data_IF_531842433505
#
_entry.id   IF_531842433505
#
_cell.length_a   1.000
_cell.length_b   1.000
_cell.length_c   1.000
_cell.angle_alpha   90.00
_cell.angle_beta   90.00
_cell.angle_gamma   90.00
#
_symmetry.space_group_name_H-M   'P 1'
#
loop_
_entity.id
_entity.type
_entity.pdbx_description
1 polymer ?
#
# COMPACT_ATOMS: atom_id res chain seq x y z
N UNK A 1 12.57 -10.68 -31.12
CA UNK A 1 12.24 -11.22 -30.01
C UNK A 1 10.98 -11.41 -29.75
N UNK A 2 10.67 -12.89 -30.15
CA UNK A 2 9.03 -12.86 -30.42
C UNK A 2 8.19 -12.54 -28.91
N UNK A 3 7.36 -12.13 -28.96
CA UNK A 3 6.47 -11.66 -27.93
C UNK A 3 5.58 -12.73 -26.96
N UNK A 4 6.29 -13.43 -26.41
CA UNK A 4 5.47 -15.08 -25.52
C UNK A 4 4.60 -15.07 -24.98
N UNK A 5 3.69 -13.82 -24.84
CA UNK A 5 2.66 -13.85 -23.58
C UNK A 5 1.27 -13.11 -24.47
N UNK A 6 1.13 -13.57 -26.09
CA UNK A 6 -0.10 -13.39 -26.80
C UNK A 6 -1.24 -14.61 -27.44
N UNK A 7 -0.60 -15.72 -26.57
CA UNK A 7 -1.12 -17.20 -26.53
C UNK A 7 -1.65 -17.69 -25.91
N UNK A 8 -2.23 -17.50 -24.82
CA UNK A 8 -3.50 -18.17 -23.79
C UNK A 8 -4.32 -18.47 -24.28
N UNK A 9 -4.96 -19.82 -24.41
CA UNK A 9 -5.97 -20.34 -24.68
C UNK A 9 -7.29 -19.86 -23.67
N UNK A 10 -6.85 -19.41 -22.50
CA UNK A 10 -8.13 -19.00 -21.69
C UNK A 10 -7.86 -17.50 -21.59
N UNK A 11 -9.20 -16.77 -21.77
CA UNK A 11 -9.36 -15.33 -21.55
C UNK A 11 -8.98 -14.93 -19.84
N UNK A 12 -7.87 -14.14 -20.23
CA UNK A 12 -7.34 -13.05 -18.73
C UNK A 12 -8.29 -13.11 -18.23
N UNK A 13 -8.63 -12.91 -16.51
CA UNK A 13 -9.28 -12.85 -15.62
C UNK A 13 -8.38 -12.45 -14.64
N UNK A 14 -8.80 -11.09 -14.00
CA UNK A 14 -8.47 -10.40 -12.83
C UNK A 14 -9.07 -11.03 -11.32
N UNK A 15 -8.62 -11.48 -10.37
CA UNK A 15 -9.56 -11.46 -9.16
C UNK A 15 -8.68 -10.50 -8.33
N UNK A 16 -9.74 -9.58 -8.29
CA UNK A 16 -9.48 -8.39 -7.37
C UNK A 16 -9.46 -8.55 -5.56
N UNK A 17 -9.00 -8.08 -4.11
CA UNK A 17 -9.36 -8.24 -3.48
C UNK A 17 -9.96 -6.66 -2.73
N UNK A 18 -10.68 -6.89 -1.81
CA UNK A 18 -11.98 -6.24 -1.23
C UNK A 18 -12.87 -5.55 -2.60
N UNK A 19 -13.33 -4.26 -2.29
CA UNK A 19 -14.17 -3.68 -3.18
C UNK A 19 -14.02 -2.13 -3.50
N UNK A 20 -12.02 -1.96 -3.87
CA UNK A 20 -11.95 -0.84 -4.49
C UNK A 20 -12.93 0.07 -5.62
N UNK A 21 -13.58 1.34 -5.56
CA UNK A 21 -13.90 1.57 -6.69
C UNK A 21 -12.70 1.97 -7.54
N UNK A 22 -12.70 1.69 -8.63
CA UNK A 22 -11.69 1.95 -10.48
C UNK A 22 -12.23 2.98 -11.33
N UNK A 23 -13.25 3.48 -10.67
CA UNK A 23 -13.92 4.28 -11.61
C UNK A 23 -13.04 5.38 -11.70
N UNK A 24 -12.43 6.24 -11.30
CA UNK A 24 -10.81 7.04 -10.89
C UNK A 24 -10.17 6.94 -11.92
N UNK A 25 -9.92 5.53 -12.58
CA UNK A 25 -9.03 4.93 -13.80
C UNK A 25 -9.53 5.41 -15.23
N UNK A 26 -9.41 5.85 -16.12
CA UNK A 26 -10.20 5.74 -17.46
C UNK A 26 -9.80 4.38 -18.18
N UNK A 27 -8.83 3.85 -17.75
CA UNK A 27 -8.32 2.56 -18.21
C UNK A 27 -8.70 0.99 -17.38
N UNK A 28 -9.69 1.41 -16.60
CA UNK A 28 -10.42 0.79 -15.89
C UNK A 28 -11.60 0.16 -17.03
N UNK A 29 -12.31 0.94 -17.67
CA UNK A 29 -13.28 0.65 -18.82
C UNK A 29 -12.61 -0.66 -19.23
N UNK A 30 -11.50 -0.86 -20.01
CA UNK A 30 -10.69 -1.66 -20.81
C UNK A 30 -10.84 -3.23 -20.04
N UNK A 31 -11.08 -3.40 -18.21
CA UNK A 31 -10.21 -4.26 -17.50
C UNK A 31 -11.38 -4.60 -16.81
N UNK A 32 -12.09 -4.09 -16.73
CA UNK A 32 -13.87 -4.10 -16.27
C UNK A 32 -14.50 -5.46 -16.38
N UNK A 33 -14.87 -5.81 -17.51
CA UNK A 33 -15.68 -7.17 -18.08
C UNK A 33 -14.58 -8.21 -17.65
N UNK A 34 -13.51 -8.20 -17.34
CA UNK A 34 -12.71 -9.34 -17.21
C UNK A 34 -12.31 -9.44 -15.70
N UNK A 35 -12.61 -8.44 -15.11
CA UNK A 35 -12.32 -8.70 -13.44
C UNK A 35 -13.45 -8.74 -12.58
N UNK A 36 -13.37 -9.49 -11.24
CA UNK A 36 -14.15 -10.00 -10.08
C UNK A 36 -13.77 -9.34 -9.10
N UNK A 37 -13.72 -8.94 -8.06
CA UNK A 37 -13.90 -8.39 -6.48
C UNK A 37 -14.57 -9.26 -5.41
N UNK A 38 -13.39 -9.83 -4.80
CA UNK A 38 -13.81 -10.86 -3.41
C UNK A 38 -13.59 -10.19 -2.34
N UNK A 39 -14.41 -9.83 -1.51
CA UNK A 39 -14.06 -9.42 0.03
C UNK A 39 -13.62 -10.22 1.16
N UNK A 40 -12.29 -9.92 1.45
CA UNK A 40 -11.37 -10.86 1.77
C UNK A 40 -10.70 -11.76 0.84
N UNK A 41 -10.77 -11.76 -0.01
CA UNK A 41 -10.00 -12.93 -1.15
C UNK A 41 -8.99 -13.30 -0.43
N UNK A 42 -8.02 -12.54 -0.31
CA UNK A 42 -6.75 -12.81 0.09
C UNK A 42 -6.76 -14.32 1.31
N UNK A 43 -8.16 -14.59 1.96
CA UNK A 43 -8.53 -15.59 3.17
C UNK A 43 -9.10 -16.45 2.22
N UNK A 44 -9.47 -16.96 0.81
CA UNK A 44 -10.22 -17.61 0.56
C UNK A 44 -9.84 -18.20 -1.08
N UNK A 45 -8.74 -17.32 -1.47
CA UNK A 45 -8.30 -17.28 -3.67
C UNK A 45 -6.94 -17.50 -3.11
N UNK A 46 -6.52 -18.81 -3.40
CA UNK A 46 -5.00 -18.57 -3.23
C UNK A 46 -4.10 -17.52 -4.50
N UNK A 47 -4.67 -17.59 -5.47
CA UNK A 47 -3.56 -16.15 -6.48
C UNK A 47 -4.00 -14.92 -5.82
N UNK A 48 -4.77 -14.41 -5.41
CA UNK A 48 -4.69 -13.33 -4.40
C UNK A 48 -3.99 -13.50 -2.49
N UNK A 49 -3.93 -14.39 -2.56
CA UNK A 49 -3.26 -14.79 -1.22
C UNK A 49 -1.51 -14.14 -1.67
N UNK A 50 -1.15 -15.04 -3.04
CA UNK A 50 -0.05 -14.90 -3.62
C UNK A 50 0.67 -13.79 -3.70
N UNK A 51 -0.32 -13.05 -4.48
CA UNK A 51 -0.08 -11.52 -4.70
C UNK A 51 -0.29 -10.85 -3.53
N UNK A 52 -0.87 -10.89 -2.58
CA UNK A 52 -0.42 -10.08 -1.25
C UNK A 52 0.72 -10.52 -0.27
N UNK A 53 1.00 -11.44 -0.41
CA UNK A 53 1.92 -12.08 0.33
C UNK A 53 3.60 -11.78 -0.50
N UNK A 54 3.47 -11.49 -1.62
CA UNK A 54 4.69 -11.07 -2.79
C UNK A 54 4.51 -9.09 -2.47
N UNK A 55 3.62 -8.96 -2.18
CA UNK A 55 3.35 -6.85 -2.37
C UNK A 55 3.70 -6.72 -1.07
N UNK A 56 3.74 -7.75 0.46
CA UNK A 56 3.87 -7.48 1.41
C UNK A 56 5.19 -7.27 1.57
N UNK A 57 6.28 -8.41 1.44
CA UNK A 57 7.45 -9.19 1.43
C UNK A 57 7.87 -7.75 0.64
N UNK A 58 7.78 -7.13 -0.36
CA UNK A 58 8.20 -6.08 -1.25
C UNK A 58 7.98 -4.84 -0.66
N UNK A 59 6.77 -4.55 0.03
CA UNK A 59 6.95 -2.99 0.60
C UNK A 59 7.92 -2.86 2.08
N UNK A 60 7.93 -4.23 2.34
CA UNK A 60 8.31 -4.54 3.76
C UNK A 60 10.38 -4.03 3.37
N UNK A 61 10.75 -4.75 2.60
CA UNK A 61 11.81 -4.75 1.86
C UNK A 61 12.31 -2.97 1.56
N UNK A 62 11.13 -2.58 0.61
CA UNK A 62 11.52 -1.12 0.50
C UNK A 62 11.51 -0.33 1.83
N UNK A 63 10.75 -0.76 2.93
CA UNK A 63 10.79 0.40 4.27
C UNK A 63 12.14 -0.14 4.74
N UNK A 64 12.58 -1.30 5.02
CA UNK A 64 13.59 -1.16 5.15
C UNK A 64 14.70 -0.48 4.60
N UNK A 65 15.34 -0.19 3.14
CA UNK A 65 16.01 0.49 2.60
C UNK A 65 15.82 1.81 2.65
N UNK A 66 14.45 2.48 2.94
CA UNK A 66 13.86 3.47 3.26
C UNK A 66 14.71 4.40 4.63
N UNK A 67 14.58 3.41 5.71
CA UNK A 67 15.00 3.33 6.77
C UNK A 67 16.26 3.85 7.28
N UNK A 68 17.27 3.27 6.09
CA UNK A 68 18.88 3.86 5.66
C UNK A 68 18.93 5.45 5.43
N UNK A 69 18.05 5.91 4.68
CA UNK A 69 17.59 6.90 4.28
C UNK A 69 17.73 8.19 5.15
N UNK A 70 16.62 7.28 6.21
CA UNK A 70 15.62 8.51 6.98
C UNK A 70 15.96 7.39 8.53
N UNK A 71 17.33 7.35 8.77
CA UNK A 71 17.35 7.07 9.97
C UNK A 71 16.35 6.92 11.21
N UNK A 72 16.27 8.77 11.66
CA UNK A 72 15.51 9.19 12.73
C UNK A 72 14.11 8.29 12.85
N UNK A 73 13.63 8.10 11.25
CA UNK A 73 11.90 7.30 11.90
C UNK A 73 11.90 6.35 12.01
N UNK A 74 12.82 4.67 11.72
CA UNK A 74 13.35 3.62 12.01
C UNK A 74 12.01 3.49 11.69
N UNK A 75 12.09 3.60 10.16
CA UNK A 75 10.73 2.70 9.35
C UNK A 75 11.21 1.14 9.25
N UNK A 76 12.29 0.58 9.32
CA UNK A 76 12.42 -0.59 9.58
C UNK A 76 11.86 -1.49 10.56
N UNK A 77 11.61 -0.62 11.77
CA UNK A 77 10.50 -1.37 12.52
C UNK A 77 9.30 -1.29 12.71
N UNK A 78 8.39 -0.10 12.46
CA UNK A 78 6.89 0.06 11.85
C UNK A 78 6.52 0.18 10.54
N UNK A 79 7.62 -0.28 9.81
CA UNK A 79 7.21 0.04 8.18
C UNK A 79 6.26 1.18 7.45
N UNK A 80 6.30 2.42 8.47
CA UNK A 80 5.20 3.62 8.19
C UNK A 80 3.60 3.45 8.64
N UNK A 81 3.39 2.24 9.70
CA UNK A 81 2.29 2.15 10.08
C UNK A 81 2.58 2.93 11.56
N UNK A 82 1.28 4.06 11.60
CA UNK A 82 1.29 4.57 12.59
C UNK A 82 1.17 4.03 13.73
N UNK A 83 2.28 3.89 14.79
CA UNK A 83 2.57 2.96 15.93
C UNK A 83 2.86 3.87 16.78
N UNK A 84 3.39 4.40 17.96
CA UNK A 84 3.10 4.65 18.88
C UNK A 84 5.17 5.46 19.00
N UNK A 85 6.04 4.77 18.71
CA UNK A 85 6.71 5.13 18.40
C UNK A 85 7.02 6.17 16.29
N UNK A 86 6.67 5.67 16.29
CA UNK A 86 6.76 6.39 15.12
C UNK A 86 5.61 7.97 15.12
N UNK A 87 4.73 8.06 15.65
CA UNK A 87 4.07 8.92 16.40
C UNK A 87 4.97 9.84 16.98
N UNK A 88 5.65 9.33 17.93
CA UNK A 88 6.68 9.91 19.06
C UNK A 88 7.69 10.83 18.02
N UNK A 89 8.31 9.85 17.19
CA UNK A 89 9.23 10.35 15.68
C UNK A 89 8.98 12.03 15.67
N UNK A 90 7.49 11.29 14.71
CA UNK A 90 7.25 12.48 14.22
C UNK A 90 7.01 13.80 14.68
N UNK A 91 6.83 13.61 16.51
CA UNK A 91 6.14 14.48 17.02
C UNK A 91 7.84 15.44 17.16
N UNK A 92 8.90 14.27 17.55
CA UNK A 92 9.81 15.30 17.64
C UNK A 92 10.56 15.57 16.49
N UNK A 93 10.60 15.28 15.10
CA UNK A 93 11.65 15.65 14.16
C UNK A 93 10.81 16.07 12.70
N UNK A 94 9.44 16.31 12.89
CA UNK A 94 8.09 16.29 11.92
C UNK A 94 8.13 15.59 10.83
N UNK A 95 6.90 15.82 10.01
CA UNK A 95 7.18 14.82 8.88
C UNK A 95 8.43 14.77 7.56
N UNK A 96 8.63 13.60 7.67
CA UNK A 96 9.98 13.33 5.95
C UNK A 96 8.92 13.28 5.05
N UNK A 97 9.46 13.63 3.64
CA UNK A 97 8.95 13.78 2.27
C UNK A 97 7.89 12.64 1.74
N UNK A 98 8.58 11.30 2.71
CA UNK A 98 7.65 9.96 2.32
C UNK A 98 6.62 10.02 3.23
N UNK A 99 6.19 10.72 4.19
CA UNK A 99 4.78 10.61 4.73
C UNK A 99 3.98 11.30 3.72
N UNK A 100 2.60 10.23 4.27
CA UNK A 100 1.37 10.96 3.18
C UNK A 100 0.79 11.98 3.63
N UNK A 101 0.55 13.27 3.35
CA UNK A 101 0.33 14.38 4.37
C UNK A 101 -0.82 14.00 4.73
N UNK A 102 -2.23 13.45 3.89
CA UNK A 102 -3.48 13.82 3.78
C UNK A 102 -4.06 12.41 4.58
N UNK A 103 -2.81 11.86 5.51
CA UNK A 103 -3.24 10.95 6.83
C UNK A 103 -2.96 11.15 8.00
N UNK A 104 -2.50 12.65 7.55
CA UNK A 104 -1.61 12.88 9.11
C UNK A 104 -2.50 14.53 9.75
N UNK A 105 -3.06 14.55 8.74
CA UNK A 105 -3.81 15.89 9.75
C UNK A 105 -4.27 15.84 10.63
N UNK A 106 -5.54 15.26 11.04
CA UNK A 106 -5.94 14.96 12.79
C UNK A 106 -5.03 14.63 13.35
N UNK A 107 -4.19 13.82 13.25
CA UNK A 107 -2.72 14.06 14.02
C UNK A 107 -1.86 15.19 14.39
N UNK A 108 -1.50 15.46 13.41
CA UNK A 108 -0.96 17.51 13.59
C UNK A 108 -2.03 18.24 14.18
N UNK A 109 -3.65 18.42 13.86
CA UNK A 109 -4.46 18.95 14.69
C UNK A 109 -4.30 18.70 16.13
N UNK A 110 -4.27 17.02 16.44
CA UNK A 110 -4.17 17.12 18.13
C UNK A 110 -3.03 17.77 18.75
N UNK A 111 -2.01 17.82 18.34
CA UNK A 111 -0.42 18.03 18.71
C UNK A 111 -1.25 19.34 19.10
N UNK A 112 -1.25 20.21 18.32
CA UNK A 112 -1.30 21.52 18.16
C UNK A 112 -2.71 22.24 19.36
N UNK A 113 -3.53 21.49 19.37
CA UNK A 113 -4.24 21.29 20.98
C UNK A 113 -3.93 21.39 21.69
N UNK A 114 -2.63 20.55 22.19
CA UNK A 114 -2.49 20.00 23.20
C UNK A 114 -1.09 20.60 23.69
N UNK A 115 -0.53 21.11 22.82
CA UNK A 115 0.46 22.46 23.05
C UNK A 115 -0.20 23.47 23.86
N UNK A 116 -1.78 23.76 23.48
CA UNK A 116 -1.97 24.97 24.08
C UNK A 116 -2.72 24.41 25.86
#
# INVERSE_FOLDING_TARGET
>A
MINRFTQSKFPLKLLIDGNYNFNRYPEWMNLKDCSTFYIKGDLRIVSIAAASILAKVSRDRYMISVSKKYPIYRFDQHKGYGTKLHEELILLHGLSDIHRRSFTGKFLEQISESNL
#
